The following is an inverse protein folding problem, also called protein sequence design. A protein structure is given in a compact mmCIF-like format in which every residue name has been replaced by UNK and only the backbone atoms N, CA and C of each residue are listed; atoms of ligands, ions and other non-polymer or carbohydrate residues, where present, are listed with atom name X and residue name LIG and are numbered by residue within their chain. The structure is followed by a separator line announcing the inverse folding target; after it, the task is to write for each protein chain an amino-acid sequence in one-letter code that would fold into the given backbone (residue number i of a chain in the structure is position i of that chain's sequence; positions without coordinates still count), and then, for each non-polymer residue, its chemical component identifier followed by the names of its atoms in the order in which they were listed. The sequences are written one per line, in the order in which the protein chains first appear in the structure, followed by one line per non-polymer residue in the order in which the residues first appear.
data_IF_961285504062
#
_entry.id   IF_961285504062
#
_cell.length_a   1.000
_cell.length_b   1.000
_cell.length_c   1.000
_cell.angle_alpha   90.00
_cell.angle_beta   90.00
_cell.angle_gamma   90.00
#
_symmetry.space_group_name_H-M   'P 1'
#
loop_
_entity.id
_entity.type
_entity.pdbx_description
1 polymer ?
#
# COMPACT_ATOMS: atom_id res chain seq x y z
N UNK A 1 -29.93 65.94 35.29
CA UNK A 1 -31.17 65.00 35.58
C UNK A 1 -31.44 65.59 36.85
N UNK A 2 -30.76 65.75 38.35
CA UNK A 2 -31.21 66.23 39.60
C UNK A 2 -31.43 67.89 38.95
N UNK A 3 -31.13 68.43 38.49
CA UNK A 3 -31.01 69.69 38.27
C UNK A 3 -32.19 70.50 37.72
N UNK A 4 -32.99 69.71 37.17
CA UNK A 4 -34.09 70.20 36.16
C UNK A 4 -35.49 69.93 36.95
N UNK A 5 -35.37 69.17 37.66
CA UNK A 5 -36.54 68.66 38.60
C UNK A 5 -36.05 69.53 39.80
N UNK A 6 -35.40 70.21 40.35
CA UNK A 6 -35.07 71.17 41.29
C UNK A 6 -35.58 72.23 40.41
N UNK A 7 -35.06 72.75 39.63
CA UNK A 7 -35.97 73.65 38.60
C UNK A 7 -36.90 73.69 38.71
N UNK A 8 -38.10 72.70 38.42
CA UNK A 8 -39.32 72.74 38.03
C UNK A 8 -39.63 73.03 39.91
N UNK A 9 -39.23 72.55 40.65
CA UNK A 9 -40.02 72.67 42.38
C UNK A 9 -39.51 74.25 42.51
N UNK A 10 -38.61 74.41 42.38
CA UNK A 10 -38.21 76.04 42.41
C UNK A 10 -39.25 77.19 41.73
N UNK A 11 -39.16 76.89 40.44
CA UNK A 11 -40.48 77.51 40.13
C UNK A 11 -41.94 77.74 40.77
N UNK A 12 -42.54 76.43 40.71
CA UNK A 12 -43.76 76.01 41.12
C UNK A 12 -43.72 76.61 42.64
N UNK A 13 -42.84 76.90 43.48
CA UNK A 13 -42.16 77.31 44.80
C UNK A 13 -42.30 78.94 44.77
N UNK A 14 -41.84 79.31 43.62
CA UNK A 14 -41.91 80.69 43.20
C UNK A 14 -43.26 81.36 42.51
N UNK A 15 -43.93 80.62 41.99
CA UNK A 15 -45.40 80.94 41.23
C UNK A 15 -46.02 81.01 42.78
N UNK A 16 -46.07 79.79 43.32
CA UNK A 16 -47.09 79.84 45.06
C UNK A 16 -46.73 80.94 45.73
N UNK A 17 -45.52 81.37 45.90
CA UNK A 17 -45.36 82.50 46.84
C UNK A 17 -45.87 83.42 46.29
N UNK A 18 -45.54 83.70 44.70
CA UNK A 18 -46.13 85.33 44.08
C UNK A 18 -47.41 85.35 44.14
N UNK A 19 -48.47 84.57 44.05
CA UNK A 19 -50.00 84.20 44.31
C UNK A 19 -50.20 84.74 45.54
N UNK A 20 -49.58 84.18 46.90
CA UNK A 20 -49.96 84.48 47.97
C UNK A 20 -49.51 86.53 48.55
N UNK A 21 -48.37 86.98 48.22
CA UNK A 21 -48.46 88.57 47.91
C UNK A 21 -49.29 88.90 47.54
N UNK A 22 -49.92 88.65 46.15
CA UNK A 22 -51.03 89.45 45.61
C UNK A 22 -52.47 89.72 46.77
N UNK A 23 -52.43 88.78 47.67
CA UNK A 23 -53.85 88.68 48.16
C UNK A 23 -53.57 89.52 49.45
N UNK A 24 -53.26 90.74 49.71
CA UNK A 24 -53.55 91.94 50.65
C UNK A 24 -54.77 91.93 51.46
N UNK A 25 -56.03 91.50 51.17
CA UNK A 25 -57.16 92.67 51.21
C UNK A 25 -58.43 91.86 51.29
N UNK A 26 -58.50 90.51 51.25
CA UNK A 26 -59.60 89.47 51.40
C UNK A 26 -59.30 88.77 52.55
N UNK A 27 -59.64 88.98 53.88
CA UNK A 27 -59.37 88.03 54.99
C UNK A 27 -60.73 87.18 55.20
N UNK A 28 -61.73 86.78 54.05
CA UNK A 28 -62.91 85.85 54.36
C UNK A 28 -63.03 84.84 53.12
N UNK A 29 -62.67 85.43 51.67
CA UNK A 29 -62.55 84.58 50.43
C UNK A 29 -61.73 83.65 50.50
N UNK A 30 -60.09 83.75 51.00
CA UNK A 30 -59.53 83.71 51.15
C UNK A 30 -59.19 82.18 51.85
N UNK A 31 -59.85 81.98 53.29
CA UNK A 31 -60.10 80.59 53.81
C UNK A 31 -61.06 79.75 53.26
N UNK A 32 -62.06 80.22 52.00
CA UNK A 32 -62.35 79.11 51.38
C UNK A 32 -62.05 78.51 50.64
N UNK A 33 -60.76 79.16 49.60
CA UNK A 33 -60.25 78.56 48.31
C UNK A 33 -59.03 77.82 49.03
N UNK A 34 -58.64 78.09 50.44
CA UNK A 34 -57.31 77.00 50.97
C UNK A 34 -57.78 75.35 50.84
N UNK A 35 -58.39 74.97 50.95
CA UNK A 35 -59.09 73.76 50.83
C UNK A 35 -59.16 73.20 49.31
N UNK A 36 -59.80 73.85 48.41
CA UNK A 36 -59.74 72.95 47.27
C UNK A 36 -58.33 72.93 46.48
N UNK A 37 -57.49 74.16 47.14
CA UNK A 37 -56.15 74.55 46.34
C UNK A 37 -55.37 73.15 46.97
N UNK A 38 -55.49 73.07 48.25
CA UNK A 38 -54.86 71.91 49.38
C UNK A 38 -55.11 70.44 47.97
N UNK A 39 -56.29 69.83 48.26
CA UNK A 39 -56.72 68.79 47.44
C UNK A 39 -56.18 68.90 45.97
N UNK A 40 -56.23 69.72 45.36
CA UNK A 40 -55.62 69.90 43.95
C UNK A 40 -53.74 69.50 44.24
N UNK A 41 -53.71 70.54 45.16
CA UNK A 41 -51.83 69.55 45.04
C UNK A 41 -51.20 68.70 45.57
N UNK A 42 -52.39 67.64 46.79
CA UNK A 42 -52.15 66.21 47.36
C UNK A 42 -52.41 65.42 46.46
N UNK A 43 -53.60 66.04 45.25
CA UNK A 43 -53.59 65.14 43.82
C UNK A 43 -52.90 64.84 42.80
N UNK A 44 -51.95 66.02 42.58
CA UNK A 44 -51.18 66.38 41.85
C UNK A 44 -49.32 65.98 42.00
N UNK A 45 -49.02 66.09 43.38
CA UNK A 45 -48.29 64.76 44.43
C UNK A 45 -48.35 63.44 44.09
N UNK A 46 -49.30 62.98 44.35
CA UNK A 46 -49.84 61.90 44.48
C UNK A 46 -49.82 60.87 42.84
N UNK A 47 -50.15 61.42 42.00
CA UNK A 47 -50.00 61.72 40.23
C UNK A 47 -48.33 61.51 40.15
N UNK A 48 -47.48 62.47 40.76
CA UNK A 48 -45.81 62.68 40.84
C UNK A 48 -45.42 61.70 41.47
N UNK A 49 -45.69 61.11 42.41
CA UNK A 49 -45.35 59.94 43.12
C UNK A 49 -45.67 59.09 42.36
N UNK A 50 -46.78 58.23 41.60
CA UNK A 50 -46.73 57.38 40.91
C UNK A 50 -46.15 57.05 39.68
N UNK A 51 -45.89 58.14 38.97
CA UNK A 51 -45.29 58.51 38.30
C UNK A 51 -43.60 58.13 38.29
N UNK A 52 -43.69 58.13 39.40
CA UNK A 52 -41.97 58.54 39.85
C UNK A 52 -41.42 56.65 40.10
N UNK A 53 -42.35 56.55 40.52
CA UNK A 53 -42.31 54.65 41.05
C UNK A 53 -42.84 53.95 39.70
N UNK A 54 -42.99 54.53 38.58
CA UNK A 54 -43.32 53.87 37.55
C UNK A 54 -42.06 54.07 36.20
N UNK A 55 -41.68 55.60 36.89
CA UNK A 55 -40.11 55.61 36.03
C UNK A 55 -39.25 54.93 36.55
N UNK A 56 -39.03 54.93 37.65
CA UNK A 56 -37.97 53.53 38.46
C UNK A 56 -38.18 52.38 38.21
N UNK A 57 -39.56 51.66 38.10
CA UNK A 57 -39.62 50.53 37.67
C UNK A 57 -39.24 50.43 36.36
N UNK A 58 -39.33 50.76 35.17
CA UNK A 58 -38.64 51.06 34.08
C UNK A 58 -37.14 51.10 33.84
N UNK A 59 -36.42 52.16 34.54
CA UNK A 59 -35.09 52.09 34.46
C UNK A 59 -34.73 51.19 35.26
N UNK A 60 -35.47 50.25 36.37
CA UNK A 60 -34.46 48.91 36.89
C UNK A 60 -35.06 47.83 35.92
N UNK A 61 -36.03 47.78 34.92
CA UNK A 61 -36.33 46.88 34.03
C UNK A 61 -34.86 47.01 32.62
N UNK A 62 -34.68 48.58 32.42
CA UNK A 62 -33.87 48.55 31.26
C UNK A 62 -32.20 48.17 31.74
N UNK A 63 -32.32 48.37 33.27
CA UNK A 63 -30.94 48.04 33.86
C UNK A 63 -30.22 46.86 33.31
N UNK A 64 -31.67 45.71 33.64
CA UNK A 64 -31.32 44.51 34.22
C UNK A 64 -31.42 43.81 32.42
N UNK A 65 -31.94 44.60 31.70
CA UNK A 65 -31.84 44.22 29.80
C UNK A 65 -30.28 44.88 29.54
N UNK A 66 -29.69 46.02 30.44
CA UNK A 66 -28.63 46.63 29.55
C UNK A 66 -27.31 45.24 30.65
N UNK A 67 -27.71 44.55 31.49
CA UNK A 67 -26.71 43.39 32.07
C UNK A 67 -26.96 42.41 31.34
N UNK A 68 -28.21 41.80 31.17
CA UNK A 68 -28.11 40.90 30.12
C UNK A 68 -27.27 41.22 28.21
N UNK A 69 -27.61 42.09 28.10
CA UNK A 69 -26.91 42.73 27.01
C UNK A 69 -24.87 42.57 26.96
N UNK A 70 -24.66 43.11 28.04
CA UNK A 70 -23.34 42.94 28.77
C UNK A 70 -22.69 41.62 28.38
N UNK A 71 -23.63 40.52 28.45
CA UNK A 71 -23.12 38.78 28.57
C UNK A 71 -22.97 38.34 27.16
N UNK A 72 -23.76 39.17 26.41
CA UNK A 72 -23.59 38.45 24.82
C UNK A 72 -21.60 38.71 24.13
N UNK A 73 -21.58 39.39 24.43
CA UNK A 73 -19.38 39.58 24.13
C UNK A 73 -18.86 38.32 24.44
N UNK A 74 -18.97 37.89 26.51
CA UNK A 74 -18.56 36.87 26.16
C UNK A 74 -18.54 35.44 25.70
N UNK A 75 -20.56 35.21 25.51
CA UNK A 75 -21.28 34.15 24.42
C UNK A 75 -20.87 33.99 23.27
N UNK A 76 -20.31 35.45 22.16
CA UNK A 76 -19.31 35.69 21.23
C UNK A 76 -18.08 35.30 21.12
N UNK A 77 -17.21 35.27 22.15
CA UNK A 77 -15.99 35.07 22.05
C UNK A 77 -16.10 33.39 22.88
N UNK A 78 -17.01 32.81 23.15
CA UNK A 78 -16.98 31.41 23.84
C UNK A 78 -17.29 30.99 22.36
N UNK A 79 -18.29 31.10 21.33
CA UNK A 79 -18.68 30.61 20.53
C UNK A 79 -17.49 31.08 18.98
N UNK A 80 -16.68 31.82 18.95
CA UNK A 80 -15.50 31.98 18.66
C UNK A 80 -14.31 31.35 18.29
N UNK A 81 -14.49 30.90 20.24
CA UNK A 81 -13.46 29.39 20.13
C UNK A 81 -14.06 28.55 20.22
N UNK A 82 -15.24 27.75 20.21
CA UNK A 82 -15.50 26.70 19.53
C UNK A 82 -15.70 26.65 18.28
N UNK A 83 -15.72 27.94 17.43
CA UNK A 83 -15.44 27.76 15.72
C UNK A 83 -13.91 27.25 15.57
N UNK A 84 -13.10 28.02 16.72
CA UNK A 84 -11.70 28.16 16.28
C UNK A 84 -11.34 26.38 16.85
N UNK A 85 -11.75 25.88 17.56
CA UNK A 85 -11.63 24.60 17.57
C UNK A 85 -12.05 23.16 17.16
N UNK A 86 -13.50 23.48 16.20
CA UNK A 86 -13.57 22.71 15.09
C UNK A 86 -12.63 23.13 14.43
N UNK A 87 -12.81 24.12 13.55
CA UNK A 87 -11.96 24.23 12.40
C UNK A 87 -10.22 23.54 12.63
N UNK A 88 -9.71 24.07 14.00
CA UNK A 88 -8.37 22.76 14.03
C UNK A 88 -8.97 21.27 14.22
N UNK A 89 -9.35 20.65 15.06
CA UNK A 89 -10.05 19.46 14.61
C UNK A 89 -10.72 18.90 12.75
N UNK A 90 -10.92 19.52 12.38
CA UNK A 90 -11.48 19.49 11.02
C UNK A 90 -9.83 19.28 10.11
N UNK A 91 -9.12 19.93 10.63
CA UNK A 91 -7.59 20.14 9.82
C UNK A 91 -6.99 18.63 10.33
N UNK A 92 -7.02 18.65 11.62
CA UNK A 92 -6.85 17.01 11.77
C UNK A 92 -7.14 16.13 11.66
N UNK A 93 -8.48 15.93 11.14
CA UNK A 93 -9.49 15.01 10.39
C UNK A 93 -7.96 14.61 9.20
N UNK A 94 -8.74 15.73 8.58
CA UNK A 94 -7.87 15.66 7.22
C UNK A 94 -6.13 15.10 7.06
N UNK A 95 -5.82 15.76 7.98
CA UNK A 95 -4.37 15.20 8.37
C UNK A 95 -4.29 12.92 8.70
N UNK A 96 -5.23 13.07 9.63
CA UNK A 96 -5.37 11.46 9.50
C UNK A 96 -5.81 10.76 8.44
N UNK A 97 -6.98 11.45 7.83
CA UNK A 97 -7.19 10.78 6.39
C UNK A 97 -6.18 10.61 5.74
N UNK A 98 -4.83 11.53 5.24
CA UNK A 98 -4.15 11.63 4.58
C UNK A 98 -3.58 10.59 4.65
N UNK A 99 -2.88 10.23 6.36
CA UNK A 99 -1.99 9.59 6.80
C UNK A 99 -2.79 8.09 6.55
N UNK A 100 -3.70 8.10 6.52
CA UNK A 100 -4.50 6.82 6.56
C UNK A 100 -4.57 6.06 4.97
N UNK A 101 -4.71 7.07 4.24
CA UNK A 101 -4.48 6.22 2.71
C UNK A 101 -2.80 6.26 2.17
N UNK A 102 -2.20 6.50 2.99
CA UNK A 102 -0.64 6.70 3.20
C UNK A 102 -0.17 5.21 3.25
N UNK A 103 -0.46 4.69 4.91
CA UNK A 103 -0.62 3.39 5.42
C UNK A 103 -1.35 2.28 4.31
N UNK A 104 -2.35 2.57 3.73
CA UNK A 104 -2.78 1.95 2.71
C UNK A 104 -1.92 1.36 1.78
N UNK A 105 -1.36 2.43 1.14
CA UNK A 105 -0.95 2.35 -0.21
C UNK A 105 0.84 1.41 0.57
N UNK A 106 1.00 1.79 1.86
CA UNK A 106 2.94 1.24 2.24
C UNK A 106 2.14 -0.60 2.68
N UNK A 107 0.73 -0.85 3.23
CA UNK A 107 0.30 -2.25 3.30
C UNK A 107 0.50 -3.30 1.88
N UNK A 108 -0.03 -2.08 0.93
CA UNK A 108 -0.20 -2.76 -0.43
C UNK A 108 1.31 -3.54 -0.84
N UNK A 109 2.15 -2.54 -0.92
CA UNK A 109 3.74 -2.50 -1.47
C UNK A 109 4.26 -3.73 -0.47
N UNK A 110 3.42 -3.64 1.26
CA UNK A 110 4.30 -4.92 1.73
C UNK A 110 3.62 -6.25 1.55
N UNK A 111 2.40 -6.40 1.15
CA UNK A 111 1.48 -7.73 0.19
C UNK A 111 1.93 -8.14 -0.82
N UNK A 112 2.42 -6.81 -1.95
CA UNK A 112 3.43 -7.01 -2.96
C UNK A 112 4.56 -7.73 -2.93
N UNK A 113 5.50 -7.07 -2.32
CA UNK A 113 6.57 -7.49 -2.11
C UNK A 113 6.70 -8.75 -1.66
N UNK A 114 5.83 -9.15 -0.42
CA UNK A 114 5.98 -10.86 0.35
C UNK A 114 5.38 -11.73 -0.92
N UNK A 115 4.84 -11.26 -1.66
CA UNK A 115 4.22 -12.29 -2.96
C UNK A 115 5.40 -12.57 -3.96
N UNK A 116 6.16 -11.49 -4.48
CA UNK A 116 7.32 -11.28 -4.84
C UNK A 116 8.25 -12.40 -4.41
N UNK A 117 8.61 -12.41 -3.14
CA UNK A 117 9.58 -12.89 -2.52
C UNK A 117 9.13 -14.41 -2.64
N UNK A 118 7.97 -14.62 -2.29
CA UNK A 118 7.39 -16.23 -2.68
C UNK A 118 8.14 -16.68 -3.57
N UNK A 119 7.22 -16.09 -4.67
CA UNK A 119 7.59 -16.60 -5.89
C UNK A 119 8.85 -16.51 -6.63
N UNK A 120 9.91 -15.72 -6.19
CA UNK A 120 11.53 -15.86 -6.18
C UNK A 120 12.08 -16.88 -5.60
N UNK A 121 11.59 -17.44 -4.54
CA UNK A 121 11.70 -18.78 -3.39
C UNK A 121 11.31 -20.33 -4.21
N UNK A 122 10.24 -19.91 -4.38
CA UNK A 122 9.81 -20.73 -5.46
C UNK A 122 10.65 -21.22 -6.82
N UNK A 123 10.40 -20.44 -7.43
CA UNK A 123 11.73 -20.26 -8.39
C UNK A 123 12.97 -20.98 -8.75
N UNK A 124 13.75 -20.42 -7.26
CA UNK A 124 14.28 -20.86 -7.19
C UNK A 124 14.93 -22.05 -6.44
N UNK A 125 13.68 -23.30 -6.35
CA UNK A 125 13.72 -24.09 -5.68
C UNK A 125 13.61 -25.03 -6.91
N UNK A 126 12.71 -24.69 -7.66
CA UNK A 126 12.58 -25.32 -9.03
C UNK A 126 14.33 -25.63 -9.62
N UNK A 127 14.36 -24.14 -9.94
CA UNK A 127 15.58 -24.05 -11.04
C UNK A 127 17.03 -25.54 -9.66
N UNK A 128 17.36 -25.23 -8.83
CA UNK A 128 17.42 -26.41 -7.79
C UNK A 128 17.27 -27.84 -8.11
N UNK A 129 15.93 -28.15 -8.37
CA UNK A 129 15.29 -29.45 -8.34
C UNK A 129 15.94 -29.91 -9.84
N UNK A 130 15.71 -28.77 -10.48
CA UNK A 130 15.66 -29.11 -12.39
C UNK A 130 17.55 -29.35 -12.84
N UNK A 131 18.66 -28.75 -11.75
CA UNK A 131 20.06 -29.44 -11.75
C UNK A 131 19.92 -30.47 -11.12
N UNK A 132 19.57 -30.63 -10.19
CA UNK A 132 19.51 -32.58 -9.36
C UNK A 132 19.13 -33.01 -10.25
N UNK A 133 17.93 -33.27 -11.53
CA UNK A 133 17.06 -34.15 -11.80
C UNK A 133 18.40 -33.98 -13.07
N UNK A 134 18.89 -33.31 -13.37
CA UNK A 134 20.04 -33.10 -14.76
C UNK A 134 21.32 -33.92 -14.38
N UNK A 135 21.57 -33.51 -13.00
CA UNK A 135 22.98 -34.52 -12.76
C UNK A 135 22.69 -35.76 -12.49
N UNK A 136 21.36 -36.37 -12.04
CA UNK A 136 21.22 -37.37 -12.07
C UNK A 136 20.99 -38.53 -13.21
N UNK A 137 20.82 -38.02 -14.36
CA UNK A 137 20.50 -38.73 -15.50
C UNK A 137 21.68 -38.39 -16.30
N UNK A 138 22.41 -37.18 -16.11
CA UNK A 138 24.33 -37.33 -16.35
C UNK A 138 24.71 -38.44 -15.82
N UNK A 139 24.37 -38.64 -14.80
CA UNK A 139 25.26 -39.79 -14.02
C UNK A 139 24.80 -41.22 -14.92
N UNK A 140 23.02 -41.48 -14.71
CA UNK A 140 22.86 -42.55 -15.11
C UNK A 140 23.26 -43.09 -16.77
N UNK A 141 23.11 -42.15 -17.37
CA UNK A 141 23.51 -42.01 -18.81
C UNK A 141 25.19 -42.36 -18.53
N UNK A 142 26.13 -41.53 -17.94
CA UNK A 142 27.26 -42.32 -17.98
C UNK A 142 27.87 -43.80 -17.40
N UNK A 143 26.50 -43.41 -16.75
CA UNK A 143 26.85 -45.80 -15.77
C UNK A 143 26.28 -46.70 -16.80
N UNK A 144 25.57 -46.17 -17.83
CA UNK A 144 25.05 -47.42 -18.98
C UNK A 144 25.88 -47.24 -20.16
N UNK A 145 26.26 -46.16 -20.18
CA UNK A 145 27.82 -46.11 -20.90
C UNK A 145 28.99 -46.75 -20.75
N UNK A 146 29.33 -46.67 -19.33
CA UNK A 146 30.37 -47.04 -18.98
C UNK A 146 30.24 -48.85 -18.71
N UNK A 147 29.05 -49.41 -18.11
CA UNK A 147 28.83 -50.82 -18.18
C UNK A 147 28.59 -51.38 -19.61
N UNK A 148 27.75 -50.32 -21.17
CA UNK A 148 28.34 -51.07 -22.34
C UNK A 148 29.51 -51.10 -23.20
N UNK A 149 30.42 -50.35 -23.03
CA UNK A 149 31.83 -50.01 -23.06
C UNK A 149 32.48 -51.54 -22.42
N UNK A 150 32.03 -51.40 -20.91
CA UNK A 150 32.93 -52.79 -20.38
C UNK A 150 32.37 -54.36 -20.79
N UNK A 151 30.94 -54.42 -21.48
CA UNK A 151 30.89 -55.75 -21.97
C UNK A 151 31.43 -55.75 -23.15
N UNK A 152 31.45 -54.75 -24.33
CA UNK A 152 31.89 -54.73 -25.18
C UNK A 152 33.42 -54.88 -25.19
N UNK A 153 34.36 -54.54 -24.29
CA UNK A 153 35.44 -55.27 -23.92
C UNK A 153 35.54 -56.60 -23.86
N UNK A 154 34.84 -56.94 -23.20
CA UNK A 154 34.72 -58.00 -22.17
C UNK A 154 34.86 -59.14 -23.38
N UNK A 155 33.60 -58.80 -24.32
CA UNK A 155 32.97 -59.80 -25.83
C UNK A 155 34.53 -59.75 -26.95
N UNK A 156 35.62 -58.82 -26.65
CA UNK A 156 36.72 -58.64 -27.46
C UNK A 156 37.40 -59.33 -27.33
N UNK A 157 37.94 -58.96 -25.78
CA UNK A 157 38.72 -59.95 -25.66
C UNK A 157 38.44 -61.11 -25.30
N UNK A 158 37.27 -62.14 -25.09
CA UNK A 158 36.92 -63.11 -25.07
C UNK A 158 37.35 -63.90 -26.61
N UNK A 159 36.65 -63.25 -27.75
CA UNK A 159 37.27 -63.60 -28.78
C UNK A 159 38.66 -63.79 -28.98
N UNK A 160 39.45 -62.52 -28.96
CA UNK A 160 41.05 -62.76 -28.75
C UNK A 160 41.49 -63.88 -27.93
N UNK A 161 41.04 -64.01 -26.81
CA UNK A 161 41.34 -65.41 -26.18
C UNK A 161 41.10 -66.41 -27.13
N UNK A 162 39.94 -66.61 -27.39
CA UNK A 162 39.53 -68.06 -28.16
C UNK A 162 40.17 -68.17 -29.69
N UNK A 163 40.47 -67.35 -30.36
CA UNK A 163 41.65 -66.94 -31.75
C UNK A 163 42.98 -67.18 -30.91
N UNK A 164 43.46 -67.28 -30.44
CA UNK A 164 44.55 -67.84 -29.50
C UNK A 164 44.89 -69.02 -29.48
N UNK A 165 43.55 -69.34 -28.74
CA UNK A 165 43.60 -71.01 -28.42
C UNK A 165 43.41 -71.25 -29.60
N UNK A 166 43.08 -71.21 -30.52
CA UNK A 166 42.66 -72.00 -31.91
C UNK A 166 44.34 -71.70 -32.55
N UNK A 167 45.05 -70.65 -32.57
CA UNK A 167 45.79 -71.06 -33.07
C UNK A 167 47.41 -71.81 -32.23
N UNK A 168 46.96 -72.02 -30.81
CA UNK A 168 47.85 -72.53 -30.19
C UNK A 168 47.52 -74.71 -30.05
N UNK A 169 46.11 -74.73 -30.56
CA UNK A 169 45.40 -76.15 -30.90
C UNK A 169 46.23 -76.29 -32.27
N UNK A 170 45.98 -75.30 -33.41
CA UNK A 170 46.45 -75.30 -34.63
C UNK A 170 48.36 -76.00 -34.80
N UNK A 171 48.89 -75.35 -33.79
CA UNK A 171 50.16 -75.25 -33.77
C UNK A 171 50.91 -76.80 -32.74
N UNK A 172 49.99 -77.22 -32.11
CA UNK A 172 50.09 -78.14 -31.63
C UNK A 172 50.07 -79.86 -32.09
N UNK A 173 48.94 -79.58 -33.10
CA UNK A 173 48.54 -81.19 -34.18
C UNK A 173 49.69 -80.46 -35.30
N UNK A 174 50.13 -79.34 -35.75
CA UNK A 174 51.20 -79.49 -36.86
C UNK A 174 52.51 -80.03 -35.96
N UNK A 175 52.88 -79.71 -34.84
CA UNK A 175 54.00 -80.21 -33.86
C UNK A 175 53.81 -81.83 -34.18
N UNK A 176 52.49 -81.93 -33.44
CA UNK A 176 52.45 -83.88 -33.18
C UNK A 176 52.42 -84.34 -34.84
N UNK A 177 52.05 -83.86 -35.84
CA UNK A 177 52.33 -84.25 -37.27
C UNK A 177 53.56 -84.31 -37.52
N UNK A 178 54.56 -83.49 -36.97
CA UNK A 178 55.90 -83.41 -37.37
C UNK A 178 56.73 -84.18 -37.03
N UNK A 179 56.46 -84.50 -35.81
CA UNK A 179 57.11 -86.02 -34.51
C UNK A 179 57.00 -86.90 -34.90
N UNK A 180 55.70 -87.42 -36.23
CA UNK A 180 55.00 -88.85 -36.24
C UNK A 180 55.51 -89.07 -38.02
N UNK A 181 55.50 -87.95 -38.49
CA UNK A 181 55.59 -88.35 -40.15
C UNK A 181 57.13 -87.60 -40.50
N UNK A 182 57.89 -86.66 -39.98
CA UNK A 182 59.45 -86.78 -40.13
C UNK A 182 59.11 -84.96 -41.58
N UNK A 183 57.99 -84.91 -41.74
CA UNK A 183 57.82 -83.73 -43.02
C UNK A 183 56.72 -82.76 -41.80
N UNK A 184 56.82 -81.26 -42.69
CA UNK A 184 55.80 -80.36 -42.06
C UNK A 184 55.06 -80.31 -43.53
N UNK A 185 53.83 -80.19 -44.00
CA UNK A 185 53.29 -79.93 -45.23
C UNK A 185 53.19 -78.23 -45.29
N UNK A 186 54.25 -77.83 -45.96
CA UNK A 186 53.81 -76.16 -46.57
C UNK A 186 52.70 -76.14 -46.27
N UNK A 187 51.95 -75.16 -45.83
CA UNK A 187 50.60 -74.75 -46.19
C UNK A 187 50.33 -73.80 -47.56
N UNK A 188 50.41 -74.36 -48.56
CA UNK A 188 50.18 -73.57 -50.09
C UNK A 188 49.64 -72.13 -50.36
N UNK A 189 50.24 -71.59 -50.81
CA UNK A 189 50.30 -69.89 -51.25
C UNK A 189 49.49 -69.88 -52.48
N UNK A 190 48.20 -69.42 -51.83
CA UNK A 190 47.22 -69.08 -52.83
C UNK A 190 47.09 -67.38 -52.29
N UNK A 191 47.79 -65.94 -53.19
CA UNK A 191 48.06 -65.32 -53.78
C UNK A 191 47.25 -64.15 -52.88
N UNK A 192 48.22 -63.20 -51.62
CA UNK A 192 47.96 -61.78 -51.18
C UNK A 192 46.44 -60.66 -51.38
N UNK A 193 46.24 -60.43 -50.35
CA UNK A 193 46.83 -59.50 -49.89
C UNK A 193 47.71 -59.21 -48.49
N UNK A 194 48.81 -59.21 -48.43
CA UNK A 194 49.59 -58.47 -47.48
C UNK A 194 49.06 -57.29 -46.39
N UNK A 195 48.36 -57.82 -45.24
CA UNK A 195 48.64 -56.94 -44.45
C UNK A 195 49.30 -57.09 -43.30
N UNK A 196 50.40 -56.67 -43.77
CA UNK A 196 51.61 -56.59 -42.52
C UNK A 196 51.24 -56.85 -40.82
N UNK A 197 52.31 -57.54 -40.70
CA UNK A 197 52.99 -58.43 -38.78
C UNK A 197 52.88 -56.19 -38.38
N UNK A 198 52.13 -55.77 -37.70
CA UNK A 198 52.34 -54.87 -36.42
C UNK A 198 52.41 -55.71 -35.01
N UNK A 199 53.62 -55.81 -34.63
CA UNK A 199 53.68 -56.04 -32.96
C UNK A 199 52.38 -55.63 -32.34
N UNK A 200 52.10 -56.03 -31.22
CA UNK A 200 50.92 -55.92 -30.23
C UNK A 200 50.75 -54.27 -29.89
N UNK A 201 50.14 -53.38 -30.93
CA UNK A 201 49.82 -52.17 -29.79
C UNK A 201 49.36 -52.53 -28.81
N UNK A 202 50.20 -52.20 -27.71
CA UNK A 202 49.66 -51.92 -26.40
C UNK A 202 49.17 -50.82 -26.66
N UNK A 203 47.56 -50.29 -26.19
CA UNK A 203 46.49 -49.09 -26.44
C UNK A 203 45.41 -49.39 -27.83
N UNK A 204 44.94 -50.66 -26.84
CA UNK A 204 43.42 -50.75 -26.91
C UNK A 204 42.70 -49.26 -26.63
N UNK A 205 43.41 -48.25 -26.96
CA UNK A 205 42.69 -46.47 -26.90
C UNK A 205 41.66 -46.30 -27.92
N UNK A 206 40.30 -47.17 -27.69
CA UNK A 206 39.31 -46.80 -28.69
C UNK A 206 38.20 -45.62 -27.69
N UNK A 207 38.96 -44.61 -28.35
CA UNK A 207 38.08 -43.80 -27.94
C UNK A 207 37.02 -43.36 -28.97
N UNK A 208 36.02 -43.77 -28.94
CA UNK A 208 34.72 -43.53 -29.43
C UNK A 208 34.27 -42.28 -28.79
N UNK A 209 35.28 -41.11 -29.39
CA UNK A 209 34.99 -39.78 -29.48
C UNK A 209 33.35 -40.01 -30.70
N UNK A 210 32.46 -41.12 -29.72
CA UNK A 210 31.14 -40.66 -30.74
C UNK A 210 30.79 -38.76 -30.37
N UNK A 211 31.32 -38.19 -31.73
CA UNK A 211 31.04 -37.13 -31.95
C UNK A 211 29.49 -36.81 -31.29
N UNK A 212 28.86 -36.45 -30.22
CA UNK A 212 27.87 -35.86 -29.65
C UNK A 212 28.27 -34.68 -30.42
N UNK A 213 26.67 -34.22 -31.65
CA UNK A 213 26.33 -33.17 -32.37
C UNK A 213 26.07 -32.33 -30.68
N UNK A 214 26.86 -31.35 -31.27
CA UNK A 214 26.69 -30.05 -30.81
C UNK A 214 25.76 -29.21 -30.91
N UNK A 215 24.49 -29.70 -30.21
CA UNK A 215 23.32 -28.40 -30.29
C UNK A 215 23.87 -26.81 -29.90
N UNK A 216 24.44 -26.58 -30.95
CA UNK A 216 24.49 -25.17 -31.07
C UNK A 216 23.26 -24.33 -29.80
N UNK A 217 24.77 -23.43 -29.32
CA UNK A 217 24.59 -22.48 -28.32
C UNK A 217 24.83 -21.89 -29.69
N UNK A 218 23.38 -21.18 -29.70
CA UNK A 218 22.80 -19.79 -30.28
C UNK A 218 23.18 -18.47 -28.77
N UNK A 219 24.52 -17.41 -29.68
CA UNK A 219 25.12 -16.70 -28.41
C UNK A 219 23.71 -16.01 -27.87
N UNK A 220 23.50 -15.98 -26.44
CA UNK A 220 22.82 -15.23 -25.92
C UNK A 220 22.78 -14.08 -25.96
N UNK A 221 22.67 -12.91 -27.63
CA UNK A 221 23.10 -11.77 -27.58
C UNK A 221 22.54 -11.29 -26.32
N UNK A 222 23.03 -10.12 -25.77
CA UNK A 222 22.64 -9.45 -24.76
C UNK A 222 21.78 -8.38 -25.57
N UNK A 223 20.87 -8.92 -25.22
CA UNK A 223 19.59 -7.72 -24.90
C UNK A 223 19.21 -7.42 -23.66
N UNK A 224 19.74 -5.97 -23.45
CA UNK A 224 19.41 -5.24 -22.46
C UNK A 224 18.49 -3.91 -23.23
N UNK A 225 17.19 -4.25 -23.08
CA UNK A 225 16.26 -3.24 -24.05
C UNK A 225 15.75 -2.64 -22.80
N UNK A 226 15.79 -1.25 -22.37
CA UNK A 226 15.22 -0.46 -21.84
C UNK A 226 14.35 0.47 -22.77
N UNK A 227 12.71 -0.40 -22.82
CA UNK A 227 11.76 0.76 -23.34
C UNK A 227 10.19 0.58 -22.68
N UNK A 228 10.15 0.78 -21.76
CA UNK A 228 8.87 1.75 -21.82
C UNK A 228 7.72 1.54 -22.79
N UNK A 229 6.60 1.73 -22.29
CA UNK A 229 5.57 1.51 -22.47
C UNK A 229 4.87 1.08 -24.23
N UNK A 230 4.14 0.05 -24.38
CA UNK A 230 3.12 0.33 -25.03
C UNK A 230 2.42 -1.35 -25.14
N UNK A 231 0.95 -1.87 -24.77
CA UNK A 231 0.02 -2.50 -25.21
C UNK A 231 -0.23 -3.64 -26.27
N UNK A 232 -0.62 -4.27 -26.07
CA UNK A 232 -1.30 -5.57 -26.44
C UNK A 232 -0.85 -7.23 -26.77
N UNK A 233 -1.72 -7.78 -26.50
CA UNK A 233 -2.05 -8.90 -27.23
C UNK A 233 -1.48 -10.20 -28.07
N UNK A 234 -1.22 -11.22 -27.81
CA UNK A 234 -1.63 -12.46 -28.31
C UNK A 234 -0.34 -13.82 -27.78
N UNK A 235 -1.05 -14.92 -26.80
CA UNK A 235 -0.49 -15.87 -26.34
C UNK A 235 -0.66 -17.51 -27.88
N UNK A 236 0.51 -18.02 -27.34
CA UNK A 236 0.51 -19.74 -27.61
C UNK A 236 0.86 -20.34 -26.92
N UNK A 237 0.11 -21.63 -26.69
CA UNK A 237 -0.98 -22.50 -25.81
C UNK A 237 -0.39 -23.17 -24.77
N UNK A 238 -0.87 -23.76 -23.44
CA UNK A 238 -0.85 -24.61 -22.58
C UNK A 238 -0.40 -24.27 -21.85
N UNK A 239 -0.65 -23.88 -20.58
CA UNK A 239 -0.49 -23.51 -19.34
C UNK A 239 -1.16 -22.83 -18.63
N UNK A 240 -2.12 -23.31 -17.89
CA UNK A 240 -3.46 -22.95 -17.17
C UNK A 240 -2.38 -22.48 -16.05
N UNK A 241 -2.00 -21.30 -15.65
CA UNK A 241 -1.85 -20.31 -14.71
C UNK A 241 -2.57 -19.79 -14.78
N UNK A 242 -3.81 -20.32 -13.29
CA UNK A 242 -4.87 -19.73 -12.81
C UNK A 242 -4.66 -18.48 -11.82
N UNK A 243 -4.32 -17.27 -12.68
CA UNK A 243 -3.99 -16.00 -11.97
C UNK A 243 -5.01 -15.48 -11.32
N UNK A 244 -5.11 -15.83 -10.20
CA UNK A 244 -6.32 -14.75 -9.24
C UNK A 244 -6.21 -13.27 -9.71
N UNK A 245 -6.51 -13.06 -9.84
CA UNK A 245 -7.05 -11.32 -10.31
C UNK A 245 -7.51 -10.51 -9.28
N UNK A 246 -6.63 -10.45 -8.08
CA UNK A 246 -7.67 -9.73 -7.16
C UNK A 246 -7.81 -7.99 -7.95
N UNK A 247 -8.46 -7.55 -8.39
CA UNK A 247 -8.83 -6.79 -9.13
C UNK A 247 -8.57 -5.67 -7.42
N UNK A 248 -8.20 -4.99 -7.11
CA UNK A 248 -8.70 -3.81 -5.99
C UNK A 248 -9.08 -2.80 -6.77
N UNK A 249 -10.15 -2.79 -6.73
CA UNK A 249 -11.65 -1.44 -6.94
C UNK A 249 -11.52 -0.75 -5.68
N UNK A 250 -10.50 0.46 -5.91
CA UNK A 250 -11.11 1.67 -5.62
C UNK A 250 -13.01 1.60 -5.32
N UNK A 251 -13.32 2.46 -4.72
CA UNK A 251 -14.71 2.37 -4.89
C UNK A 251 -14.46 4.08 -5.53
N UNK A 252 -15.65 4.02 -6.32
CA UNK A 252 -16.02 5.16 -6.94
C UNK A 252 -16.45 6.07 -6.03
N UNK A 253 -15.75 7.50 -6.00
CA UNK A 253 -16.14 8.34 -5.07
C UNK A 253 -16.79 9.47 -5.67
N UNK A 254 -18.25 9.03 -5.64
CA UNK A 254 -19.14 9.53 -6.57
C UNK A 254 -19.02 11.29 -5.67
N UNK A 255 -18.53 12.30 -6.40
CA UNK A 255 -18.74 13.66 -6.15
C UNK A 255 -20.05 13.70 -5.97
N UNK A 256 -21.11 13.86 -5.16
CA UNK A 256 -22.78 14.54 -5.60
C UNK A 256 -22.07 15.60 -4.60
N UNK A 257 -21.80 16.91 -5.44
CA UNK A 257 -22.52 18.01 -4.91
C UNK A 257 -23.58 18.42 -5.01
N UNK A 258 -24.39 18.33 -4.00
CA UNK A 258 -25.83 18.48 -3.35
C UNK A 258 -24.98 19.79 -2.85
N UNK A 259 -25.18 21.31 -3.52
CA UNK A 259 -25.55 22.52 -3.40
C UNK A 259 -27.02 22.53 -2.75
N UNK A 260 -27.30 22.10 -1.70
CA UNK A 260 -28.81 22.46 -1.21
C UNK A 260 -28.39 23.85 -0.04
N UNK A 261 -28.99 25.18 -0.51
CA UNK A 261 -29.47 26.09 -0.10
C UNK A 261 -30.13 25.67 1.69
N UNK A 262 -29.83 26.20 2.75
CA UNK A 262 -30.42 27.21 3.19
C UNK A 262 -29.16 27.76 4.37
#
# INVERSE_FOLDING_TARGET
AMSFVCCVVLMICSLSLCRFKTLGDKSKEAKSCLPHCCCGVQQVDGDLVMLSALWDKRRTALAQLEEQLQGLPALITDLGTITSGLAQLEGDFEEMESRMVYLETLCCQCEQQTVKQQHLKELESYKKKKRKELHAFEMELNSEHAQTVAHMEQLVQQKLKQKQKEYEEAFHQDMEKYLTSGFLMQRGNTTSTLHHSTAPPAHCTTTTTLQHHKHTTLPLSHCTTTSTLHHNTVPPPHCTITTLHHHCTAPPVHYATSCSWI
#
